data_IF_134942165944
#
_entry.id   IF_134942165944
#
_cell.length_a   1.000
_cell.length_b   1.000
_cell.length_c   1.000
_cell.angle_alpha   90.00
_cell.angle_beta   90.00
_cell.angle_gamma   90.00
#
_symmetry.space_group_name_H-M   'P 1'
#
loop_
_entity.id
_entity.type
_entity.pdbx_description
1 polymer ?
#
# COMPACT_ATOMS: atom_id res chain seq x y z
N UNK A 1 11.45 -11.61 10.78
CA UNK A 1 11.53 -10.43 9.30
C UNK A 1 12.66 -9.59 9.66
N UNK A 2 13.85 -9.47 9.35
CA UNK A 2 15.18 -8.59 9.29
C UNK A 2 14.93 -7.08 8.72
N UNK A 3 14.52 -6.09 9.09
CA UNK A 3 14.23 -4.66 8.19
C UNK A 3 15.51 -4.20 7.51
N UNK A 4 16.70 -4.86 8.59
CA UNK A 4 18.18 -4.01 8.24
C UNK A 4 18.82 -4.75 6.89
N UNK A 5 18.23 -6.20 7.38
CA UNK A 5 18.93 -7.46 6.12
C UNK A 5 18.42 -6.74 4.91
N UNK A 6 16.72 -6.52 4.88
CA UNK A 6 15.81 -6.24 3.43
C UNK A 6 16.50 -5.11 2.82
N UNK A 7 16.82 -4.00 4.06
CA UNK A 7 17.59 -2.85 3.46
C UNK A 7 18.89 -2.63 2.52
N UNK A 8 19.92 -3.57 3.31
CA UNK A 8 21.11 -4.02 2.96
C UNK A 8 20.74 -4.28 1.63
N UNK A 9 19.93 -5.61 1.34
CA UNK A 9 19.64 -6.00 -0.04
C UNK A 9 19.09 -4.99 -1.48
N UNK A 10 18.20 -4.23 -0.74
CA UNK A 10 17.56 -3.44 -1.77
C UNK A 10 18.31 -2.51 -1.91
N UNK A 11 19.38 -1.83 -1.28
CA UNK A 11 20.36 -0.80 -1.78
C UNK A 11 21.66 -1.97 -2.16
N UNK A 12 21.79 -3.10 -2.03
CA UNK A 12 23.23 -3.85 -2.86
C UNK A 12 22.08 -4.16 -4.61
N UNK A 13 20.47 -4.45 -4.41
CA UNK A 13 20.52 -4.78 -5.65
C UNK A 13 20.31 -3.20 -6.95
N UNK A 14 19.57 -2.32 -6.01
CA UNK A 14 19.67 -0.81 -6.66
C UNK A 14 21.37 -0.44 -6.73
N UNK A 15 22.30 -0.78 -6.42
CA UNK A 15 24.35 -0.52 -7.05
C UNK A 15 24.14 -1.47 -7.81
N UNK A 16 24.07 -3.42 -8.12
CA UNK A 16 24.09 -4.05 -9.31
C UNK A 16 23.20 -3.35 -10.75
N UNK A 17 22.08 -3.15 -10.33
CA UNK A 17 21.30 -2.42 -11.32
C UNK A 17 21.59 -1.46 -12.04
N UNK A 18 22.30 -0.62 -11.40
CA UNK A 18 23.27 0.79 -11.74
C UNK A 18 24.41 -0.21 -12.57
N UNK A 19 24.80 -1.01 -12.04
CA UNK A 19 26.17 -1.32 -13.04
C UNK A 19 25.60 -1.77 -14.03
N UNK A 20 24.93 -2.78 -14.12
CA UNK A 20 24.03 -3.16 -14.74
C UNK A 20 23.91 -2.82 -16.39
N UNK A 21 23.15 -1.36 -15.98
CA UNK A 21 22.66 -0.04 -17.01
C UNK A 21 23.76 0.38 -17.40
N UNK A 22 24.86 0.59 -16.46
CA UNK A 22 26.16 1.45 -17.11
C UNK A 22 26.65 -0.07 -18.06
N UNK A 23 26.93 -0.78 -18.24
CA UNK A 23 27.42 -2.07 -18.79
C UNK A 23 26.74 -2.31 -19.83
N UNK A 24 24.93 -2.44 -20.08
CA UNK A 24 24.23 -2.71 -20.87
C UNK A 24 24.20 -2.36 -22.05
N UNK A 25 24.69 -1.24 -22.53
CA UNK A 25 25.32 -0.15 -23.71
C UNK A 25 26.41 -0.49 -24.76
N UNK A 26 27.10 -1.45 -23.69
CA UNK A 26 28.42 -2.16 -24.27
C UNK A 26 28.11 -2.76 -25.50
N UNK A 27 26.76 -3.95 -24.90
CA UNK A 27 26.35 -4.57 -26.20
C UNK A 27 26.60 -4.71 -27.84
N UNK A 28 26.59 -3.14 -27.98
CA UNK A 28 25.99 -2.16 -29.24
C UNK A 28 27.52 -1.93 -29.77
N UNK A 29 28.30 -1.63 -28.88
CA UNK A 29 29.51 -0.76 -29.12
C UNK A 29 30.89 -1.58 -29.45
N UNK A 30 30.60 -3.53 -29.08
CA UNK A 30 31.76 -4.10 -29.31
C UNK A 30 31.60 -4.96 -30.80
N UNK A 31 32.65 -4.65 -31.48
CA UNK A 31 32.66 -5.05 -32.80
C UNK A 31 33.36 -6.02 -33.13
N UNK A 32 34.10 -7.05 -31.76
CA UNK A 32 34.58 -8.37 -32.41
C UNK A 32 33.65 -9.46 -31.04
N UNK A 33 33.47 -9.82 -31.54
CA UNK A 33 32.60 -11.60 -30.96
C UNK A 33 33.21 -12.13 -29.64
N UNK A 34 34.86 -11.68 -29.27
CA UNK A 34 35.31 -12.02 -27.62
C UNK A 34 34.87 -11.02 -27.15
N UNK A 35 35.14 -9.80 -27.57
CA UNK A 35 34.57 -8.42 -26.63
C UNK A 35 32.73 -8.55 -26.68
N UNK A 36 32.08 -8.69 -27.35
CA UNK A 36 30.51 -9.10 -27.23
C UNK A 36 30.79 -10.29 -26.11
N UNK A 37 31.31 -11.18 -26.32
CA UNK A 37 31.06 -13.00 -25.18
C UNK A 37 31.80 -11.90 -23.92
N UNK A 38 32.63 -11.46 -23.67
CA UNK A 38 33.17 -10.72 -22.11
C UNK A 38 32.11 -9.58 -21.41
N UNK A 39 31.04 -8.87 -22.28
CA UNK A 39 30.10 -8.29 -22.19
C UNK A 39 29.22 -8.41 -21.62
N UNK A 40 28.79 -9.80 -22.14
CA UNK A 40 27.44 -10.68 -22.12
C UNK A 40 27.87 -11.55 -20.38
N UNK A 41 29.38 -12.08 -20.39
CA UNK A 41 29.56 -12.76 -19.51
C UNK A 41 29.47 -12.13 -18.21
N UNK A 42 29.57 -10.90 -17.93
CA UNK A 42 29.77 -9.65 -17.16
C UNK A 42 28.65 -8.82 -16.89
N UNK A 43 27.52 -9.08 -17.73
CA UNK A 43 26.00 -8.54 -17.45
C UNK A 43 24.97 -10.08 -16.76
N UNK A 44 25.62 -11.20 -17.64
CA UNK A 44 25.19 -12.12 -16.64
C UNK A 44 25.44 -12.54 -15.16
N UNK A 45 27.19 -12.52 -15.35
CA UNK A 45 27.38 -12.37 -13.37
C UNK A 45 26.49 -11.43 -12.50
N UNK A 46 26.37 -10.23 -12.77
CA UNK A 46 25.27 -9.38 -12.29
C UNK A 46 23.85 -9.90 -11.97
N UNK A 47 23.25 -10.50 -13.44
CA UNK A 47 21.88 -10.64 -13.49
C UNK A 47 21.85 -12.04 -12.85
N UNK A 48 23.10 -12.66 -12.75
CA UNK A 48 22.57 -14.19 -11.40
C UNK A 48 22.49 -13.49 -10.30
N UNK A 49 23.57 -12.09 -9.69
CA UNK A 49 23.64 -11.90 -8.32
C UNK A 49 22.39 -10.92 -7.98
N UNK A 50 21.60 -10.22 -8.87
CA UNK A 50 20.67 -9.98 -8.81
C UNK A 50 19.59 -10.80 -8.44
N UNK A 51 19.55 -11.95 -9.15
CA UNK A 51 18.29 -13.14 -9.38
C UNK A 51 18.37 -13.75 -7.70
N UNK A 52 19.49 -14.01 -7.00
CA UNK A 52 19.87 -14.78 -6.18
C UNK A 52 19.09 -13.72 -5.23
N UNK A 53 19.71 -12.30 -5.06
CA UNK A 53 19.04 -11.56 -3.76
C UNK A 53 17.86 -11.62 -3.78
N UNK A 54 16.77 -11.13 -5.27
CA UNK A 54 15.46 -11.12 -5.55
C UNK A 54 14.60 -12.30 -5.51
N UNK A 55 14.82 -13.33 -5.54
CA UNK A 55 14.89 -14.97 -5.12
C UNK A 55 14.32 -14.84 -3.62
N UNK A 56 15.47 -14.21 -2.61
CA UNK A 56 15.55 -13.92 -1.20
C UNK A 56 14.57 -13.30 -0.69
N UNK A 57 14.59 -12.59 -1.20
CA UNK A 57 13.59 -10.87 -0.93
C UNK A 57 11.97 -11.21 -1.10
N UNK A 58 12.10 -11.84 -2.16
CA UNK A 58 10.58 -12.72 -2.72
C UNK A 58 9.93 -13.79 -1.25
N UNK A 59 10.74 -14.52 -1.06
CA UNK A 59 10.87 -15.69 -0.01
C UNK A 59 10.47 -15.04 1.43
N UNK A 60 11.09 -14.00 1.84
CA UNK A 60 11.19 -12.84 3.23
C UNK A 60 10.33 -12.28 3.31
N UNK A 61 9.51 -11.30 1.72
CA UNK A 61 8.47 -10.58 2.16
C UNK A 61 7.01 -11.32 1.64
N UNK A 62 7.17 -12.70 1.74
CA UNK A 62 5.97 -13.64 1.22
C UNK A 62 4.89 -13.36 2.76
N UNK A 63 4.54 -13.19 2.36
CA UNK A 63 2.96 -12.74 3.37
C UNK A 63 2.43 -11.13 3.75
N UNK A 64 3.28 -10.52 2.83
CA UNK A 64 2.77 -9.03 2.77
C UNK A 64 1.86 -8.52 1.23
N UNK A 65 0.99 -8.28 1.25
CA UNK A 65 0.27 -8.59 -0.12
C UNK A 65 0.74 -8.07 -0.80
N UNK A 66 0.84 -6.30 -0.66
CA UNK A 66 1.87 -5.61 -1.51
C UNK A 66 3.52 -5.82 -1.57
N UNK A 67 4.08 -6.21 -0.76
CA UNK A 67 5.53 -6.38 -1.16
C UNK A 67 5.50 -7.60 -1.76
N UNK A 68 5.40 -8.50 -1.62
CA UNK A 68 5.24 -9.92 -1.78
C UNK A 68 4.82 -9.48 -3.28
N UNK A 69 3.97 -8.59 -4.11
CA UNK A 69 3.65 -8.32 -5.57
C UNK A 69 4.85 -7.87 -5.94
N UNK A 70 5.35 -6.66 -5.23
CA UNK A 70 6.74 -6.44 -6.21
C UNK A 70 8.25 -6.74 -5.46
N UNK A 71 8.18 -7.82 -4.98
CA UNK A 71 9.01 -8.52 -4.94
C UNK A 71 9.10 -9.99 -6.18
N UNK A 72 7.65 -10.18 -6.40
CA UNK A 72 7.48 -11.73 -7.18
C UNK A 72 7.74 -10.42 -8.71
N UNK A 73 7.40 -9.52 -8.85
CA UNK A 73 7.28 -8.62 -10.61
C UNK A 73 8.94 -8.71 -10.29
N UNK A 74 9.96 -7.76 -9.31
CA UNK A 74 11.31 -8.26 -9.23
C UNK A 74 11.70 -9.78 -9.64
N UNK A 75 11.60 -10.39 -9.16
CA UNK A 75 12.03 -11.47 -9.29
C UNK A 75 11.86 -11.68 -10.83
N UNK A 76 10.31 -11.83 -11.16
CA UNK A 76 10.53 -12.34 -12.73
C UNK A 76 11.00 -11.46 -13.36
N UNK A 77 10.98 -10.25 -13.20
CA UNK A 77 11.94 -9.57 -13.98
C UNK A 77 13.66 -10.26 -14.48
N UNK A 78 14.29 -10.53 -13.30
CA UNK A 78 15.87 -10.79 -13.36
C UNK A 78 15.94 -11.75 -13.87
N UNK A 79 14.66 -12.82 -13.58
CA UNK A 79 14.94 -14.05 -13.98
C UNK A 79 14.43 -14.22 -15.85
N UNK A 80 13.69 -13.37 -15.99
CA UNK A 80 13.66 -13.20 -17.62
C UNK A 80 15.28 -12.69 -18.44
N UNK A 81 15.37 -11.18 -17.91
CA UNK A 81 16.90 -10.83 -18.37
C UNK A 81 17.64 -12.11 -18.16
N UNK A 82 18.07 -12.63 -17.45
CA UNK A 82 19.23 -13.76 -17.34
C UNK A 82 18.94 -14.57 -18.05
N UNK A 83 17.98 -15.18 -18.29
CA UNK A 83 17.53 -16.55 -19.48
C UNK A 83 18.06 -15.64 -20.85
N UNK A 84 17.46 -14.52 -20.74
CA UNK A 84 18.10 -13.81 -22.21
C UNK A 84 19.36 -13.59 -22.22
N UNK A 85 19.85 -13.51 -21.43
CA UNK A 85 21.84 -13.43 -21.31
C UNK A 85 22.20 -14.53 -21.63
N UNK A 86 21.48 -15.65 -21.18
CA UNK A 86 21.79 -16.87 -21.47
C UNK A 86 21.82 -18.04 -22.95
N UNK A 87 20.53 -17.71 -23.39
CA UNK A 87 20.18 -17.26 -24.66
C UNK A 87 21.60 -16.65 -25.88
N UNK A 88 21.55 -15.81 -25.37
CA UNK A 88 22.89 -15.14 -26.01
C UNK A 88 24.40 -15.94 -25.93
N UNK A 89 25.16 -15.80 -24.22
CA UNK A 89 25.94 -16.88 -24.43
C UNK A 89 25.87 -18.31 -25.55
N UNK A 90 25.00 -19.20 -25.09
CA UNK A 90 24.59 -20.29 -26.03
C UNK A 90 24.95 -19.86 -27.61
N UNK A 91 24.67 -18.56 -28.01
CA UNK A 91 24.64 -18.59 -29.58
C UNK A 91 25.93 -17.93 -29.37
N UNK A 92 26.63 -17.27 -28.96
CA UNK A 92 27.98 -16.52 -28.62
C UNK A 92 28.84 -18.26 -28.85
N UNK A 93 28.52 -19.05 -28.33
CA UNK A 93 29.75 -20.47 -28.44
C UNK A 93 29.52 -21.02 -29.26
N UNK A 94 28.76 -21.07 -30.70
CA UNK A 94 28.51 -21.48 -32.28
C UNK A 94 28.87 -20.47 -32.96
N UNK A 95 29.42 -21.13 -34.04
CA UNK A 95 30.27 -20.22 -35.12
C UNK A 95 29.60 -21.03 -36.06
N UNK A 96 28.79 -21.41 -36.53
CA UNK A 96 27.52 -21.51 -38.14
C UNK A 96 26.69 -20.18 -37.93
N UNK A 97 26.67 -20.32 -39.84
CA UNK A 97 25.94 -19.32 -40.02
C UNK A 97 24.67 -19.02 -39.53
N UNK A 98 23.77 -19.50 -39.50
CA UNK A 98 22.46 -20.22 -38.65
C UNK A 98 22.47 -18.88 -37.00
N UNK A 99 23.29 -19.91 -36.04
CA UNK A 99 24.05 -18.91 -35.20
C UNK A 99 23.82 -17.65 -35.27
N UNK A 100 24.06 -16.64 -36.23
CA UNK A 100 24.65 -15.86 -36.85
C UNK A 100 23.41 -14.69 -36.57
N UNK A 101 22.71 -15.15 -37.39
CA UNK A 101 20.94 -14.83 -37.90
C UNK A 101 20.24 -14.73 -36.57
N UNK A 102 20.27 -15.86 -35.52
CA UNK A 102 19.65 -15.92 -34.77
C UNK A 102 20.30 -14.97 -33.26
N UNK A 103 21.54 -14.75 -33.45
CA UNK A 103 22.18 -14.16 -32.57
C UNK A 103 21.63 -12.28 -32.61
N UNK A 104 21.69 -12.11 -34.02
CA UNK A 104 21.33 -10.59 -33.93
C UNK A 104 19.67 -10.85 -33.37
N UNK A 105 18.51 -11.85 -34.04
CA UNK A 105 17.43 -11.66 -33.61
C UNK A 105 17.05 -11.96 -31.55
N UNK A 106 18.21 -12.52 -31.13
CA UNK A 106 18.14 -12.74 -29.75
C UNK A 106 18.98 -11.19 -29.41
N UNK A 107 19.62 -9.96 -29.67
CA UNK A 107 20.00 -9.06 -29.42
C UNK A 107 18.68 -8.54 -29.53
N UNK A 108 18.21 -7.96 -30.42
CA UNK A 108 16.95 -7.50 -31.20
C UNK A 108 16.02 -7.51 -29.66
N UNK A 109 15.51 -8.60 -29.61
CA UNK A 109 14.67 -9.12 -28.31
C UNK A 109 14.95 -8.84 -26.80
N UNK A 110 16.16 -8.72 -26.89
CA UNK A 110 17.32 -8.38 -25.51
C UNK A 110 16.71 -6.46 -25.46
N UNK A 111 17.20 -6.28 -26.28
CA UNK A 111 17.12 -4.36 -26.31
C UNK A 111 15.73 -4.19 -26.20
N UNK A 112 14.56 -4.85 -27.13
CA UNK A 112 13.18 -4.49 -26.76
C UNK A 112 12.84 -4.64 -25.25
N UNK A 113 13.36 -6.00 -24.91
CA UNK A 113 12.95 -5.93 -23.69
C UNK A 113 13.64 -5.10 -22.15
N UNK A 114 14.65 -4.56 -22.87
CA UNK A 114 15.60 -3.95 -21.79
C UNK A 114 14.97 -2.58 -21.53
N UNK A 115 14.39 -2.02 -22.84
CA UNK A 115 13.22 -0.70 -21.98
C UNK A 115 12.17 -0.50 -21.18
N UNK A 116 11.47 -1.70 -21.14
CA UNK A 116 10.41 -1.95 -19.87
C UNK A 116 11.50 -2.51 -19.10
N UNK A 117 12.33 -3.69 -18.70
CA UNK A 117 13.31 -3.63 -17.65
C UNK A 117 13.27 -2.81 -16.73
N UNK A 118 14.32 -1.76 -17.10
CA UNK A 118 15.03 -0.83 -16.58
C UNK A 118 14.19 -0.23 -15.45
N UNK A 119 12.37 0.20 -15.90
CA UNK A 119 11.33 0.81 -15.78
C UNK A 119 10.81 -0.24 -14.48
N UNK A 120 10.85 -1.39 -15.12
CA UNK A 120 9.84 -1.93 -14.07
C UNK A 120 10.83 -2.19 -12.83
N UNK A 121 12.36 -2.83 -13.64
CA UNK A 121 13.14 -3.04 -11.86
C UNK A 121 13.10 -1.88 -10.88
N UNK A 122 12.82 -0.46 -11.79
CA UNK A 122 13.79 0.83 -10.46
C UNK A 122 11.91 0.92 -10.15
N UNK A 123 11.49 0.93 -10.37
CA UNK A 123 9.37 1.09 -10.15
C UNK A 123 9.79 -0.10 -8.98
N UNK A 124 9.76 -1.22 -8.95
CA UNK A 124 9.83 -2.20 -7.88
C UNK A 124 10.81 -1.93 -6.84
N UNK A 125 11.81 -1.49 -6.55
CA UNK A 125 12.92 -1.28 -5.61
C UNK A 125 12.25 -0.20 -5.26
N UNK A 126 12.06 0.95 -6.27
CA UNK A 126 10.97 1.79 -4.82
C UNK A 126 10.06 1.64 -4.40
N UNK A 127 9.07 0.87 -4.83
CA UNK A 127 8.36 0.06 -3.81
C UNK A 127 8.51 -0.61 -2.91
N UNK A 128 9.43 -1.13 -3.01
CA UNK A 128 9.58 -2.17 -2.16
C UNK A 128 10.82 -1.35 -0.97
N UNK A 129 11.54 0.01 -1.59
CA UNK A 129 11.83 1.07 -0.51
C UNK A 129 10.97 1.60 0.36
N UNK A 130 10.03 2.33 -0.16
CA UNK A 130 9.22 3.03 0.60
C UNK A 130 8.43 1.80 1.89
N UNK A 131 7.99 0.70 1.41
CA UNK A 131 7.28 -0.28 2.31
C UNK A 131 8.45 -0.75 3.15
N UNK A 132 9.32 -0.54 3.23
CA UNK A 132 10.98 -1.04 3.98
C UNK A 132 10.80 0.39 5.24
N UNK A 133 11.04 1.31 4.86
CA UNK A 133 11.32 2.70 5.06
C UNK A 133 9.69 2.80 6.55
N UNK A 134 8.66 2.25 5.47
CA UNK A 134 7.13 2.60 5.93
C UNK A 134 7.34 1.31 7.49
N UNK A 135 8.39 -0.07 7.39
CA UNK A 135 8.37 -1.13 8.18
C UNK A 135 9.00 -0.53 9.30
N UNK A 136 10.09 0.29 8.90
CA UNK A 136 10.83 0.99 9.81
C UNK A 136 10.74 1.64 10.70
N UNK A 137 9.69 2.38 10.52
CA UNK A 137 8.87 3.53 11.19
C UNK A 137 8.09 2.51 12.43
N UNK A 138 7.66 1.43 12.07
CA UNK A 138 6.89 0.47 13.11
C UNK A 138 7.40 -0.39 13.52
N UNK A 139 8.88 -0.51 13.65
CA UNK A 139 9.65 -1.62 14.05
C UNK A 139 10.84 -1.07 14.60
N UNK A 140 11.20 0.16 14.68
CA UNK A 140 12.10 0.79 15.31
C UNK A 140 11.53 1.18 17.00
N UNK A 141 11.13 0.71 17.55
CA UNK A 141 10.19 0.81 18.90
C UNK A 141 11.17 0.82 20.19
N UNK A 142 12.61 0.85 20.10
CA UNK A 142 13.18 0.91 21.37
C UNK A 142 14.52 1.91 21.74
N UNK A 143 15.05 2.57 20.10
CA UNK A 143 16.00 3.45 20.32
C UNK A 143 16.45 4.65 19.69
N UNK A 144 15.35 4.65 19.00
CA UNK A 144 15.64 6.65 17.90
C UNK A 144 14.14 7.36 17.76
N UNK A 145 14.34 7.91 18.55
CA UNK A 145 13.43 9.75 18.70
C UNK A 145 11.92 9.46 18.49
N UNK A 146 11.22 9.26 19.51
CA UNK A 146 10.00 9.72 19.91
C UNK A 146 9.13 9.44 18.53
N UNK A 147 8.51 8.77 17.81
CA UNK A 147 7.49 9.43 16.76
C UNK A 147 7.23 10.55 17.03
N UNK A 148 7.28 11.22 15.77
CA UNK A 148 6.50 13.00 15.98
C UNK A 148 4.94 12.75 17.02
N UNK A 149 4.44 13.01 17.86
CA UNK A 149 3.13 13.14 18.19
C UNK A 149 2.35 12.85 17.18
N UNK A 150 2.15 14.44 16.66
CA UNK A 150 1.70 14.38 15.04
C UNK A 150 1.25 13.64 14.16
N UNK A 151 1.99 12.70 14.20
CA UNK A 151 1.73 11.71 13.12
C UNK A 151 0.70 10.20 13.67
N UNK A 152 1.21 10.24 15.22
CA UNK A 152 0.25 9.03 15.86
C UNK A 152 -1.41 9.43 16.28
N UNK A 153 -0.71 11.17 16.29
CA UNK A 153 -2.33 11.69 16.72
C UNK A 153 -3.03 12.00 15.48
N UNK A 154 -2.67 12.24 13.90
CA UNK A 154 -3.07 11.89 12.58
C UNK A 154 -3.33 10.74 12.74
N UNK A 155 -2.75 9.40 12.61
CA UNK A 155 -3.59 7.81 12.26
C UNK A 155 -4.96 7.69 13.39
N UNK A 156 -4.51 7.89 14.68
CA UNK A 156 -5.55 7.88 15.33
C UNK A 156 -7.29 8.83 14.86
N UNK A 157 -6.22 10.08 13.98
CA UNK A 157 -7.37 11.09 13.97
C UNK A 157 -8.15 10.53 12.59
N UNK A 158 -7.63 9.24 11.45
CA UNK A 158 -7.99 8.71 10.41
C UNK A 158 -8.76 7.33 10.54
N UNK A 159 -8.18 7.25 11.75
CA UNK A 159 -9.45 5.68 12.47
C UNK A 159 -10.44 6.16 13.04
N UNK A 160 -10.51 7.75 13.89
CA UNK A 160 -11.72 8.17 13.95
C UNK A 160 -12.49 8.57 12.83
N UNK A 161 -11.87 9.11 11.91
CA UNK A 161 -12.73 9.56 10.59
C UNK A 161 -13.27 8.33 10.31
N UNK A 162 -12.89 7.27 9.66
CA UNK A 162 -13.09 6.00 9.19
C UNK A 162 -14.22 5.16 10.09
N UNK A 163 -14.54 5.45 11.16
CA UNK A 163 -15.51 5.11 12.09
C UNK A 163 -16.86 6.37 11.97
N UNK A 164 -16.55 7.52 12.08
CA UNK A 164 -17.49 8.77 11.39
C UNK A 164 -18.31 7.69 10.23
N UNK A 165 -17.40 8.06 9.13
CA UNK A 165 -18.06 8.10 8.18
C UNK A 165 -18.67 6.47 7.98
N UNK A 166 -18.42 5.61 8.58
CA UNK A 166 -18.81 4.44 8.42
C UNK A 166 -20.79 4.61 9.12
N UNK A 167 -20.58 5.33 10.24
CA UNK A 167 -22.17 5.96 10.85
C UNK A 167 -22.54 6.66 9.95
N UNK A 168 -21.72 7.86 8.92
CA UNK A 168 -22.58 8.79 8.15
C UNK A 168 -23.00 7.66 7.17
N UNK A 169 -22.34 6.83 6.66
CA UNK A 169 -22.87 5.53 5.79
C UNK A 169 -24.25 5.46 6.15
N UNK A 170 -24.19 4.62 7.42
CA UNK A 170 -25.24 3.57 7.88
C UNK A 170 -26.50 5.02 8.23
N UNK A 171 -26.26 5.73 8.56
CA UNK A 171 -26.88 6.61 8.58
C UNK A 171 -27.67 7.38 7.02
N UNK A 172 -27.46 7.37 6.19
CA UNK A 172 -28.15 8.04 4.92
C UNK A 172 -28.76 6.82 4.51
N UNK A 173 -27.90 5.91 4.58
CA UNK A 173 -28.92 4.93 4.10
C UNK A 173 -30.05 4.57 4.60
N UNK A 174 -30.35 4.55 6.55
CA UNK A 174 -30.96 4.55 7.25
C UNK A 174 -32.38 5.87 6.64
N UNK A 175 -31.55 6.83 6.47
CA UNK A 175 -32.29 8.56 5.69
C UNK A 175 -32.94 8.14 5.23
N UNK A 176 -32.24 7.28 3.54
CA UNK A 176 -32.78 7.23 2.30
C UNK A 176 -34.22 6.07 2.40
N UNK A 177 -33.98 5.04 2.86
CA UNK A 177 -34.51 3.63 3.20
C UNK A 177 -36.11 3.70 4.02
N UNK A 178 -35.84 4.65 4.85
CA UNK A 178 -36.59 4.81 6.50
C UNK A 178 -36.49 6.32 7.23
N UNK A 179 -36.83 7.29 6.03
CA UNK A 179 -37.12 8.33 6.85
C UNK A 179 -37.73 8.94 7.92
N UNK A 180 -38.89 7.69 7.89
CA UNK A 180 -39.96 7.81 8.71
C UNK A 180 -39.26 7.88 10.50
N UNK A 181 -38.75 6.90 10.63
CA UNK A 181 -37.39 6.28 11.44
C UNK A 181 -36.60 7.52 12.30
N UNK A 182 -36.05 8.26 11.50
CA UNK A 182 -35.18 9.53 11.45
C UNK A 182 -36.14 10.18 12.34
N UNK A 183 -36.70 10.59 11.57
CA UNK A 183 -38.00 11.43 12.02
C UNK A 183 -38.41 11.47 13.91
N UNK A 184 -39.17 10.45 13.23
CA UNK A 184 -39.49 9.71 14.92
C UNK A 184 -38.64 10.01 16.24
N UNK A 185 -37.27 9.10 15.95
CA UNK A 185 -36.22 9.66 16.65
C UNK A 185 -36.14 10.86 17.09
N UNK A 186 -35.73 11.82 16.09
CA UNK A 186 -35.41 13.48 16.28
C UNK A 186 -36.62 14.07 17.13
N UNK A 187 -37.76 13.56 16.49
CA UNK A 187 -39.51 14.12 17.63
C UNK A 187 -39.11 13.46 18.85
N UNK A 188 -39.30 12.63 19.40
CA UNK A 188 -38.79 11.58 20.24
C UNK A 188 -37.87 12.25 21.46
N UNK A 189 -36.69 12.68 20.51
CA UNK A 189 -35.63 13.85 21.33
C UNK A 189 -35.55 15.23 21.65
N UNK A 190 -36.84 15.96 20.87
CA UNK A 190 -37.59 17.41 21.19
C UNK A 190 -38.37 16.85 22.27
N UNK A 191 -38.91 15.86 22.56
CA UNK A 191 -40.24 15.93 23.27
C UNK A 191 -39.75 15.51 24.25
N UNK A 192 -38.66 14.52 24.60
CA UNK A 192 -37.97 14.63 25.89
C UNK A 192 -37.39 16.34 26.60
N UNK A 193 -36.74 16.93 25.76
CA UNK A 193 -36.46 18.16 26.32
C UNK A 193 -37.32 18.93 26.05
N UNK A 194 -39.08 19.36 25.69
CA UNK A 194 -39.68 19.97 26.05
C UNK A 194 -40.79 20.00 27.62
N UNK A 195 -40.56 18.42 28.09
CA UNK A 195 -40.90 17.80 29.15
C UNK A 195 -39.13 18.66 29.75
N UNK A 196 -38.68 19.03 30.10
CA UNK A 196 -37.69 19.65 30.75
C UNK A 196 -36.30 18.60 31.03
N UNK A 197 -36.23 17.52 30.35
CA UNK A 197 -34.85 16.93 30.12
C UNK A 197 -33.85 17.24 29.27
N UNK A 198 -32.68 18.47 29.74
CA UNK A 198 -32.00 18.38 28.81
C UNK A 198 -30.78 17.75 27.64
N UNK A 199 -30.79 16.59 28.23
CA UNK A 199 -29.60 15.21 28.13
C UNK A 199 -30.09 14.14 28.42
N UNK A 200 -30.49 13.45 27.22
CA UNK A 200 -31.24 11.90 27.10
C UNK A 200 -30.69 10.86 26.62
N UNK A 201 -30.45 9.69 27.41
CA UNK A 201 -30.51 8.52 27.26
C UNK A 201 -30.75 8.39 25.54
N UNK A 202 -30.12 7.24 24.63
CA UNK A 202 -30.73 6.95 23.55
C UNK A 202 -31.90 5.87 24.08
N UNK A 203 -31.90 5.00 25.24
CA UNK A 203 -32.74 3.92 25.35
C UNK A 203 -34.52 4.76 25.54
N UNK A 204 -34.06 6.05 26.33
CA UNK A 204 -35.17 6.52 26.92
C UNK A 204 -36.32 7.38 25.24
N UNK A 205 -35.27 7.87 24.25
CA UNK A 205 -35.68 8.52 22.82
C UNK A 205 -35.89 6.57 22.26
N UNK A 206 -35.53 5.38 22.27
CA UNK A 206 -35.97 4.52 21.31
C UNK A 206 -37.19 4.35 22.33
N UNK A 207 -37.51 4.12 23.43
CA UNK A 207 -38.54 3.83 24.31
C UNK A 207 -39.91 5.04 23.19
N UNK A 208 -39.56 6.18 23.32
CA UNK A 208 -40.25 6.98 23.01
C UNK A 208 -40.66 7.34 21.73
N UNK A 209 -39.92 6.80 20.72
CA UNK A 209 -39.83 6.62 19.37
C UNK A 209 -40.62 5.01 18.67
N UNK A 210 -40.02 4.59 19.54
CA UNK A 210 -40.72 2.88 19.00
C UNK A 210 -39.94 2.58 18.13
N UNK A 211 -38.58 3.36 17.80
CA UNK A 211 -37.66 2.62 16.38
C UNK A 211 -36.23 1.85 17.51
N UNK A 212 -36.05 0.99 16.92
CA UNK A 212 -34.76 -0.04 17.61
C UNK A 212 -33.38 0.45 16.97
N UNK A 213 -32.75 0.27 17.91
CA UNK A 213 -31.07 0.85 17.62
C UNK A 213 -31.24 2.84 17.59
N UNK A 214 -31.91 3.23 17.98
CA UNK A 214 -32.16 4.88 18.33
C UNK A 214 -30.88 5.61 18.03
N UNK A 215 -29.93 4.62 18.95
CA UNK A 215 -28.86 5.04 19.38
C UNK A 215 -27.82 5.66 17.49
N UNK A 216 -27.96 4.48 17.23
CA UNK A 216 -27.35 4.55 15.62
C UNK A 216 -27.59 6.23 14.86
N UNK A 217 -29.51 6.40 15.05
CA UNK A 217 -29.62 6.90 14.39
C UNK A 217 -29.41 8.82 14.84
N UNK A 218 -28.97 8.76 16.38
CA UNK A 218 -28.96 9.50 17.47
C UNK A 218 -27.01 10.26 16.72
N UNK A 219 -26.26 8.99 16.64
CA UNK A 219 -25.09 9.02 16.42
C UNK A 219 -25.24 9.93 15.10
N UNK A 220 -25.72 9.30 13.83
CA UNK A 220 -25.55 9.93 12.93
C UNK A 220 -26.49 11.15 12.61
N UNK A 221 -27.38 11.80 13.45
CA UNK A 221 -27.61 13.28 13.92
C UNK A 221 -27.10 13.89 14.28
N UNK A 222 -26.07 13.39 15.40
CA UNK A 222 -24.70 14.03 15.82
C UNK A 222 -23.73 14.35 14.84
N UNK A 223 -23.18 13.41 14.17
CA UNK A 223 -22.06 13.63 12.67
C UNK A 223 -22.68 14.79 11.86
N UNK A 224 -24.52 15.04 11.38
CA UNK A 224 -24.27 15.89 10.34
C UNK A 224 -24.77 17.42 11.40
N UNK A 225 -23.98 17.31 13.18
CA UNK A 225 -24.74 18.31 13.91
C UNK A 225 -26.21 18.86 13.89
N UNK A 226 -27.11 18.41 13.61
CA UNK A 226 -28.63 18.29 14.62
C UNK A 226 -28.70 18.25 15.66
N UNK A 227 -27.95 17.27 16.30
CA UNK A 227 -27.64 16.69 17.43
C UNK A 227 -26.29 16.96 18.39
N UNK A 228 -26.44 17.10 19.66
CA UNK A 228 -25.19 17.19 20.69
C UNK A 228 -25.35 16.02 21.10
N UNK A 229 -23.92 15.44 21.38
CA UNK A 229 -23.85 14.18 22.42
C UNK A 229 -22.68 14.38 23.28
N UNK A 230 -22.96 14.01 24.63
CA UNK A 230 -21.96 13.76 25.78
C UNK A 230 -21.99 12.20 26.02
N UNK A 231 -20.70 11.61 26.73
CA UNK A 231 -20.34 11.14 27.91
C UNK A 231 -21.13 11.44 29.34
N UNK A 232 -22.22 10.66 29.76
CA UNK A 232 -22.51 10.28 31.45
C UNK A 232 -22.52 9.25 31.89
N UNK A 233 -21.73 8.86 32.70
CA UNK A 233 -21.61 7.33 33.61
C UNK A 233 -21.27 5.82 32.27
N UNK A 234 -20.55 6.47 31.57
CA UNK A 234 -20.68 5.22 30.45
C UNK A 234 -21.33 5.09 29.02
N UNK A 235 -22.28 6.14 29.61
CA UNK A 235 -23.72 5.60 27.88
C UNK A 235 -23.53 7.29 27.47
N UNK A 236 -23.79 7.36 26.17
CA UNK A 236 -23.70 8.51 25.54
C UNK A 236 -25.22 9.51 25.65
N UNK A 237 -25.28 10.27 26.15
CA UNK A 237 -26.49 11.39 26.02
C UNK A 237 -26.57 12.58 25.16
N UNK A 238 -28.16 12.81 25.02
CA UNK A 238 -28.09 13.40 23.80
C UNK A 238 -28.81 14.24 23.86
N UNK A 239 -28.45 15.81 23.10
CA UNK A 239 -29.77 16.68 22.90
C UNK A 239 -29.45 17.36 21.59
N UNK A 240 -30.83 17.94 21.12
CA UNK A 240 -30.93 18.73 19.79
C UNK A 240 -30.50 19.87 20.53
N UNK A 241 -29.89 20.51 19.03
CA UNK A 241 -29.13 21.49 18.89
C UNK A 241 -30.70 23.06 19.24
N UNK A 242 -31.66 22.73 18.97
CA UNK A 242 -32.68 24.27 19.44
C UNK A 242 -33.29 24.57 21.02
N UNK A 243 -32.36 23.18 21.30
CA UNK A 243 -32.27 23.23 22.98
C UNK A 243 -31.00 23.55 23.44
N UNK A 244 -30.00 23.85 22.84
CA UNK A 244 -28.15 24.74 23.17
C UNK A 244 -29.03 26.11 23.98
N UNK A 245 -28.25 26.24 25.21
CA UNK A 245 -27.91 27.69 25.62
C UNK A 245 -26.99 28.57 24.35
N UNK A 246 -27.45 29.28 24.21
CA UNK A 246 -26.35 30.63 23.18
C UNK A 246 -25.68 30.73 23.56
#
# INVERSE_FOLDING_TARGET
MNVEDIKARLSRLESLHSAFEEKFPLLYSERDRESLLGAVRELHTISREKLEITSTLYRELAGSSYAEAQAKELYRNEHQMKFRLEELLSLLSKEDYDARLKLSTAMDRLAQFHRVYDYAVRKALSELGKEVEGLELLAGGENQKKVPVGIMEELRKIKTLEAELDTLKRFLLRLYTHPGDVHKVEEALRDWHSRGLLWVEARNVEKLSGVGNAEEILEGLTLIGVVEKKMRGGEGVYRHRSYSPG
#
